data_IF_132808494540
#
_entry.id   IF_132808494540
#
_cell.length_a   1.000
_cell.length_b   1.000
_cell.length_c   1.000
_cell.angle_alpha   90.00
_cell.angle_beta   90.00
_cell.angle_gamma   90.00
#
_symmetry.space_group_name_H-M   'P 1'
#
loop_
_entity.id
_entity.type
_entity.pdbx_description
1 polymer ?
#
# COMPACT_ATOMS: atom_id res chain seq x y z
N UNK A 1 59.91 -19.26 -22.17
CA UNK A 1 58.79 -19.67 -20.64
C UNK A 1 58.43 -18.11 -20.49
N UNK A 2 57.80 -17.62 -20.89
CA UNK A 2 56.48 -16.46 -20.75
C UNK A 2 55.22 -16.55 -21.70
N UNK A 3 54.59 -17.76 -22.45
CA UNK A 3 53.63 -17.73 -22.71
C UNK A 3 52.36 -18.74 -22.28
N UNK A 4 52.73 -19.01 -21.21
CA UNK A 4 51.81 -20.15 -21.14
C UNK A 4 51.39 -19.57 -19.96
N UNK A 5 51.75 -18.54 -18.81
CA UNK A 5 50.66 -17.76 -18.08
C UNK A 5 49.84 -17.27 -18.66
N UNK A 6 49.35 -16.91 -19.21
CA UNK A 6 48.68 -15.94 -20.29
C UNK A 6 47.44 -16.84 -20.38
N UNK A 7 47.43 -18.01 -21.23
CA UNK A 7 46.48 -18.50 -21.96
C UNK A 7 45.83 -19.91 -20.58
N UNK A 8 46.55 -19.75 -19.23
CA UNK A 8 46.23 -20.26 -17.94
C UNK A 8 45.41 -19.17 -17.25
N UNK A 9 45.34 -18.01 -17.44
CA UNK A 9 44.54 -16.87 -17.12
C UNK A 9 43.41 -16.40 -17.62
N UNK A 10 43.50 -17.20 -18.87
CA UNK A 10 42.38 -16.53 -19.78
C UNK A 10 41.06 -17.88 -19.88
N UNK A 11 41.57 -18.77 -19.21
CA UNK A 11 40.92 -20.24 -19.87
C UNK A 11 40.24 -20.49 -17.79
N UNK A 12 40.90 -19.80 -16.94
CA UNK A 12 40.27 -19.24 -15.67
C UNK A 12 39.20 -18.33 -15.04
N UNK A 13 39.78 -17.44 -16.16
CA UNK A 13 38.64 -16.16 -16.55
C UNK A 13 37.28 -16.60 -17.08
N UNK A 14 37.53 -17.17 -18.24
CA UNK A 14 36.27 -17.95 -18.85
C UNK A 14 35.12 -18.97 -17.95
N UNK A 15 36.10 -19.62 -17.43
CA UNK A 15 35.59 -20.66 -16.22
C UNK A 15 34.62 -20.00 -15.15
N UNK A 16 35.38 -19.04 -14.44
CA UNK A 16 34.88 -18.19 -13.79
C UNK A 16 33.43 -17.74 -14.14
N UNK A 17 33.44 -16.77 -15.67
CA UNK A 17 32.28 -16.18 -16.08
C UNK A 17 31.18 -17.22 -16.70
N UNK A 18 31.32 -18.92 -16.78
CA UNK A 18 30.64 -19.82 -17.01
C UNK A 18 29.67 -19.72 -15.42
N UNK A 19 29.85 -19.86 -14.81
CA UNK A 19 29.56 -20.50 -13.33
C UNK A 19 28.71 -19.12 -13.03
N UNK A 20 28.85 -18.20 -13.61
CA UNK A 20 28.15 -16.86 -13.03
C UNK A 20 26.27 -16.97 -13.76
N UNK A 21 26.47 -17.65 -14.60
CA UNK A 21 25.27 -17.67 -15.95
C UNK A 21 24.26 -18.91 -14.97
N UNK A 22 24.45 -19.46 -14.20
CA UNK A 22 23.41 -20.76 -13.98
C UNK A 22 22.52 -19.97 -12.05
N UNK A 23 22.33 -18.87 -12.60
CA UNK A 23 21.60 -18.40 -11.00
C UNK A 23 20.00 -18.98 -11.61
N UNK A 24 19.55 -19.71 -10.81
CA UNK A 24 18.16 -19.87 -10.68
C UNK A 24 17.23 -18.66 -10.70
N UNK A 25 16.77 -18.19 -11.34
CA UNK A 25 15.46 -17.47 -11.31
C UNK A 25 14.28 -17.47 -10.58
N UNK A 26 14.07 -16.75 -9.18
CA UNK A 26 12.98 -17.23 -8.31
C UNK A 26 12.05 -16.64 -9.44
N UNK A 27 10.99 -17.53 -9.45
CA UNK A 27 9.82 -17.39 -10.22
C UNK A 27 8.56 -16.63 -8.94
N UNK A 28 8.21 -15.86 -8.69
CA UNK A 28 7.54 -15.08 -7.81
C UNK A 28 5.56 -15.53 -8.74
N UNK A 29 5.30 -15.87 -8.30
CA UNK A 29 3.91 -15.78 -8.95
C UNK A 29 3.44 -14.71 -9.64
N UNK A 30 3.31 -14.03 -10.81
CA UNK A 30 2.65 -12.53 -11.58
C UNK A 30 1.47 -12.77 -12.01
N UNK A 31 0.65 -11.98 -10.65
CA UNK A 31 -0.53 -11.62 -11.38
C UNK A 31 -0.92 -9.81 -10.87
N UNK A 32 -2.10 -9.76 -11.02
CA UNK A 32 -2.46 -8.38 -11.69
C UNK A 32 -4.13 -7.95 -10.90
N UNK A 33 -4.16 -6.98 -9.95
CA UNK A 33 -5.83 -7.16 -9.95
C UNK A 33 -5.83 -5.50 -9.93
N UNK A 34 -7.16 -5.75 -10.66
CA UNK A 34 -8.01 -3.89 -11.29
C UNK A 34 -9.51 -4.08 -10.95
N UNK A 35 -9.99 -3.18 -10.44
CA UNK A 35 -9.13 -1.62 -9.84
C UNK A 35 -8.25 -1.88 -8.36
N UNK A 36 -7.19 -1.32 -8.32
CA UNK A 36 -6.23 -1.72 -6.93
C UNK A 36 -6.86 -0.89 -5.45
N UNK A 37 -8.34 0.00 -5.84
CA UNK A 37 -8.90 0.75 -5.24
C UNK A 37 -10.36 0.62 -5.76
N UNK A 38 -11.16 0.20 -4.96
CA UNK A 38 -12.37 0.11 -5.55
C UNK A 38 -13.73 0.34 -4.55
N UNK A 39 -14.17 1.43 -5.43
CA UNK A 39 -15.09 2.30 -4.87
C UNK A 39 -16.55 1.97 -5.36
N UNK A 40 -17.20 1.73 -4.52
CA UNK A 40 -19.17 1.37 -4.56
C UNK A 40 -20.00 2.86 -4.15
N UNK A 41 -20.47 3.05 -5.01
CA UNK A 41 -21.75 4.14 -4.73
C UNK A 41 -23.04 3.80 -3.73
N UNK A 42 -23.61 3.96 -2.82
CA UNK A 42 -24.76 3.61 -2.16
C UNK A 42 -25.57 2.54 -2.95
N UNK A 43 -25.82 3.21 -4.62
CA UNK A 43 -26.53 2.40 -5.08
C UNK A 43 -26.28 1.26 -5.70
N UNK A 44 -25.10 0.91 -5.81
CA UNK A 44 -24.61 0.05 -6.50
C UNK A 44 -24.69 -1.32 -5.63
N UNK A 45 -25.10 -2.52 -6.42
CA UNK A 45 -24.85 -3.57 -5.39
C UNK A 45 -23.59 -4.64 -6.33
N UNK A 46 -23.54 -4.43 -6.82
CA UNK A 46 -22.22 -4.90 -7.69
C UNK A 46 -21.13 -4.53 -8.45
N UNK A 47 -20.05 -4.51 -8.57
CA UNK A 47 -19.47 -3.96 -8.78
C UNK A 47 -17.89 -5.01 -9.45
N UNK A 48 -17.40 -5.14 -10.84
CA UNK A 48 -16.22 -6.17 -11.62
C UNK A 48 -14.98 -5.71 -10.92
N UNK A 49 -14.41 -6.95 -10.26
CA UNK A 49 -12.98 -6.79 -10.05
C UNK A 49 -12.04 -8.07 -11.00
N UNK A 50 -11.01 -7.46 -11.46
CA UNK A 50 -10.78 -8.40 -12.83
C UNK A 50 -9.33 -8.73 -11.79
N UNK A 51 -8.73 -9.77 -12.25
CA UNK A 51 -7.87 -10.49 -11.98
C UNK A 51 -7.02 -11.08 -13.03
N UNK A 52 -5.82 -10.95 -13.42
CA UNK A 52 -4.98 -11.53 -14.68
C UNK A 52 -3.59 -12.27 -14.25
N UNK A 53 -3.28 -13.29 -14.57
CA UNK A 53 -2.52 -14.47 -14.07
C UNK A 53 -1.46 -13.63 -15.23
N UNK A 54 -0.98 -12.98 -14.92
CA UNK A 54 0.91 -12.56 -15.86
C UNK A 54 2.11 -13.43 -16.06
N UNK A 55 1.50 -14.66 -15.46
CA UNK A 55 2.65 -15.92 -15.32
C UNK A 55 2.82 -16.90 -16.50
N UNK A 56 3.75 -17.69 -16.40
CA UNK A 56 3.42 -18.94 -17.27
C UNK A 56 3.40 -20.09 -16.36
N UNK A 57 2.89 -20.15 -15.23
CA UNK A 57 2.21 -21.07 -14.67
C UNK A 57 0.91 -20.81 -14.45
N UNK A 58 -0.03 -22.36 -13.89
CA UNK A 58 -1.55 -21.99 -13.25
C UNK A 58 -1.26 -21.66 -12.04
N UNK A 59 -2.58 -20.36 -11.78
CA UNK A 59 -2.25 -19.63 -10.58
C UNK A 59 -3.95 -19.86 -9.94
N UNK A 60 -3.70 -20.16 -8.36
CA UNK A 60 -5.11 -20.18 -8.13
C UNK A 60 -4.81 -19.59 -6.83
N UNK A 61 -6.17 -18.50 -6.72
CA UNK A 61 -6.07 -17.77 -5.50
C UNK A 61 -7.65 -18.25 -5.14
N UNK A 62 -7.11 -17.02 -3.19
CA UNK A 62 -8.14 -16.61 -2.46
C UNK A 62 -8.46 -15.54 -2.50
N UNK A 63 -9.56 -15.35 -2.56
CA UNK A 63 -9.77 -13.34 -2.13
C UNK A 63 -10.67 -13.75 -0.72
N UNK A 64 -10.80 -13.03 -0.08
CA UNK A 64 -11.56 -12.69 1.71
C UNK A 64 -12.19 -11.45 1.67
N UNK A 65 -13.17 -11.33 2.47
CA UNK A 65 -13.50 -9.16 2.67
C UNK A 65 -13.51 -9.48 4.05
N UNK A 66 -13.09 -7.96 4.74
CA UNK A 66 -12.46 -7.88 5.59
C UNK A 66 -13.89 -6.48 6.10
N UNK A 67 -14.67 -6.05 7.00
CA UNK A 67 -14.34 -4.75 7.56
C UNK A 67 -13.01 -4.37 7.59
N UNK A 68 -13.34 -3.04 7.59
CA UNK A 68 -12.46 -2.24 8.06
C UNK A 68 -12.18 -0.87 8.91
N UNK A 69 -11.51 -0.94 9.80
CA UNK A 69 -11.44 0.22 10.87
C UNK A 69 -10.10 0.88 11.31
N UNK A 70 -9.99 1.63 12.15
CA UNK A 70 -8.39 2.46 12.52
C UNK A 70 -8.96 2.19 13.89
N UNK A 71 -7.79 1.80 14.81
CA UNK A 71 -8.01 2.48 16.42
C UNK A 71 -7.53 3.76 16.55
N UNK A 72 -7.79 4.24 17.42
CA UNK A 72 -6.94 5.76 17.47
C UNK A 72 -5.73 5.17 17.67
N UNK A 73 -5.27 5.99 16.72
CA UNK A 73 -3.68 6.42 16.52
C UNK A 73 -3.47 5.54 14.81
N UNK A 74 -4.54 5.13 14.39
CA UNK A 74 -4.31 5.03 12.78
C UNK A 74 -3.79 3.36 12.86
N UNK A 75 -3.96 2.78 13.68
CA UNK A 75 -3.33 1.53 13.11
C UNK A 75 -5.46 0.55 12.71
N UNK A 76 -4.53 -0.06 11.49
CA UNK A 76 -5.68 -0.89 10.76
C UNK A 76 -6.29 -2.13 11.84
N UNK A 77 -7.65 -2.41 11.78
CA UNK A 77 -8.23 -3.31 12.44
C UNK A 77 -9.22 -3.98 11.22
N UNK A 78 -8.68 -5.28 11.40
CA UNK A 78 -9.73 -5.91 10.03
C UNK A 78 -10.73 -7.00 11.03
N UNK A 79 -11.91 -7.14 10.64
CA UNK A 79 -12.64 -8.13 11.25
C UNK A 79 -13.14 -8.82 10.02
N UNK A 80 -13.37 -10.18 9.97
CA UNK A 80 -14.21 -10.85 8.71
C UNK A 80 -15.63 -10.37 8.62
N UNK A 81 -16.34 -10.01 7.14
CA UNK A 81 -17.79 -9.39 7.33
C UNK A 81 -18.26 -10.26 6.01
N UNK A 82 -19.65 -10.52 6.57
CA UNK A 82 -20.58 -10.93 5.68
C UNK A 82 -21.30 -10.11 4.69
N UNK A 83 -21.06 -8.58 4.85
CA UNK A 83 -21.75 -7.53 4.38
C UNK A 83 -21.79 -7.54 2.76
N UNK A 84 -20.25 -7.52 2.71
CA UNK A 84 -20.17 -8.19 1.28
C UNK A 84 -19.36 -9.63 0.47
N UNK A 85 -19.95 -10.01 -0.45
CA UNK A 85 -19.04 -11.43 -1.04
C UNK A 85 -18.62 -10.89 -1.64
N UNK A 86 -17.76 -12.06 -2.61
CA UNK A 86 -17.03 -12.25 -3.56
C UNK A 86 -17.63 -13.63 -4.41
N UNK A 87 -18.00 -13.61 -5.74
CA UNK A 87 -18.33 -14.68 -6.41
C UNK A 87 -17.27 -14.42 -7.95
N UNK A 88 -16.96 -15.67 -8.22
CA UNK A 88 -15.88 -16.85 -7.13
C UNK A 88 -15.18 -16.23 -6.17
N UNK A 89 -15.25 -17.08 -4.89
CA UNK A 89 -14.48 -16.47 -4.23
C UNK A 89 -12.63 -17.32 -4.29
N UNK A 90 -13.00 -18.38 -5.04
CA UNK A 90 -11.48 -19.53 -4.89
C UNK A 90 -11.33 -19.02 -7.15
N UNK A 91 -10.15 -19.04 -7.05
CA UNK A 91 -10.00 -18.85 -8.09
C UNK A 91 -8.53 -19.34 -9.16
N UNK A 92 -9.41 -20.35 -9.79
CA UNK A 92 -8.12 -21.61 -10.65
C UNK A 92 -7.71 -20.70 -11.99
N UNK A 93 -6.80 -20.15 -12.20
CA UNK A 93 -6.41 -19.13 -13.42
C UNK A 93 -5.33 -19.91 -14.03
N UNK A 94 -5.59 -20.35 -15.75
CA UNK A 94 -4.64 -20.65 -16.62
C UNK A 94 -3.64 -19.40 -16.95
N UNK A 95 -2.29 -19.92 -17.38
CA UNK A 95 -1.41 -19.19 -17.67
C UNK A 95 -1.81 -18.17 -18.73
N UNK A 96 -1.54 -16.64 -18.65
CA UNK A 96 -2.11 -15.82 -19.02
C UNK A 96 -3.28 -15.41 -19.40
N UNK A 97 -3.78 -15.89 -18.29
CA UNK A 97 -5.77 -15.88 -18.57
C UNK A 97 -5.90 -14.46 -17.72
N UNK A 98 -7.63 -14.25 -17.49
CA UNK A 98 -7.71 -13.37 -16.85
C UNK A 98 -9.45 -13.58 -16.52
N UNK A 99 -9.51 -13.61 -15.40
CA UNK A 99 -10.96 -13.76 -14.96
C UNK A 99 -11.54 -12.39 -14.08
N UNK A 100 -12.66 -12.51 -14.09
CA UNK A 100 -13.71 -11.08 -13.19
C UNK A 100 -14.19 -11.86 -12.49
N UNK A 101 -13.93 -11.43 -10.55
CA UNK A 101 -14.57 -11.41 -9.67
C UNK A 101 -15.93 -10.52 -9.23
N UNK A 102 -16.85 -11.02 -9.03
CA UNK A 102 -17.94 -9.55 -8.78
C UNK A 102 -17.59 -9.92 -7.17
N UNK A 103 -17.66 -8.43 -6.56
CA UNK A 103 -17.49 -7.95 -5.32
C UNK A 103 -19.30 -7.54 -5.28
N UNK A 104 -19.99 -7.83 -4.37
CA UNK A 104 -21.36 -7.60 -4.45
C UNK A 104 -21.88 -7.35 -2.88
N UNK A 105 -22.82 -6.67 -2.47
CA UNK A 105 -23.61 -6.34 -1.48
C UNK A 105 -24.29 -7.27 -0.93
N UNK A 106 -24.40 -7.37 0.17
CA UNK A 106 -25.53 -8.91 0.89
C UNK A 106 -26.59 -7.95 1.42
N UNK A 107 -26.41 -6.74 1.88
CA UNK A 107 -27.24 -5.67 2.72
C UNK A 107 -27.66 -5.23 2.08
N UNK A 108 -28.77 -3.98 2.01
CA UNK A 108 -29.27 -3.04 1.50
C UNK A 108 -28.22 -1.51 1.59
N UNK A 109 -28.48 -0.70 0.42
CA UNK A 109 -28.02 0.48 0.71
C UNK A 109 -28.21 1.05 2.09
N UNK A 110 -27.14 1.15 3.12
CA UNK A 110 -27.24 2.19 4.31
C UNK A 110 -27.27 3.20 3.85
N UNK A 111 -28.31 4.21 4.32
CA UNK A 111 -28.58 5.47 3.91
C UNK A 111 -27.93 6.36 4.89
N UNK A 112 -26.38 6.21 5.10
CA UNK A 112 -25.80 6.61 6.39
C UNK A 112 -25.23 7.97 5.32
N UNK A 113 -24.50 8.60 5.56
CA UNK A 113 -23.37 10.26 5.32
C UNK A 113 -22.25 9.55 5.36
N UNK A 114 -22.02 8.42 5.95
CA UNK A 114 -20.66 8.15 6.47
C UNK A 114 -20.05 7.22 5.51
N UNK A 115 -18.94 7.10 4.74
CA UNK A 115 -18.18 5.98 4.28
C UNK A 115 -18.05 4.90 5.05
N UNK A 116 -18.09 3.66 4.47
CA UNK A 116 -18.11 2.35 4.93
C UNK A 116 -16.97 2.00 4.17
N UNK A 117 -16.02 0.90 4.92
CA UNK A 117 -14.66 0.84 4.32
C UNK A 117 -14.61 -0.77 4.88
N UNK A 118 -13.71 -1.45 4.09
CA UNK A 118 -13.34 -2.69 4.07
C UNK A 118 -11.98 -2.65 2.94
N UNK A 119 -11.67 -4.25 3.58
CA UNK A 119 -10.16 -4.78 2.77
C UNK A 119 -10.75 -5.59 2.17
N UNK A 120 -10.76 -5.85 0.82
CA UNK A 120 -10.34 -7.34 -0.02
C UNK A 120 -9.17 -7.94 0.07
N UNK A 121 -8.78 -8.77 0.58
CA UNK A 121 -7.35 -9.26 0.47
C UNK A 121 -7.45 -10.70 -0.30
N UNK A 122 -6.88 -10.55 -1.49
CA UNK A 122 -6.26 -11.92 -2.57
C UNK A 122 -5.15 -12.20 -2.11
N UNK A 123 -5.07 -13.30 -2.09
CA UNK A 123 -3.98 -14.29 -1.79
C UNK A 123 -3.62 -15.48 -2.59
N UNK A 124 -2.40 -15.54 -2.93
CA UNK A 124 -1.89 -17.07 -4.09
C UNK A 124 -2.56 -18.08 -2.88
N UNK A 125 -2.65 -18.92 -3.73
CA UNK A 125 -2.44 -20.82 -2.83
C UNK A 125 -1.77 -20.85 -3.48
N UNK A 126 -0.01 -21.02 -3.33
CA UNK A 126 0.64 -22.37 -3.57
C UNK A 126 0.45 -23.69 -3.50
N UNK A 127 0.60 -24.52 -5.17
CA UNK A 127 0.53 -25.77 -4.85
C UNK A 127 1.64 -26.40 -3.98
N UNK A 128 0.62 -27.52 -3.24
CA UNK A 128 2.27 -28.17 -2.67
C UNK A 128 2.93 -29.36 -3.23
N UNK A 129 3.72 -29.12 -4.01
CA UNK A 129 4.67 -29.55 -4.15
C UNK A 129 5.70 -30.33 -3.51
N UNK A 130 6.03 -31.61 -3.91
CA UNK A 130 6.64 -32.92 -3.30
C UNK A 130 8.38 -32.22 -3.17
N UNK A 131 8.41 -32.18 -1.28
CA UNK A 131 9.56 -31.69 -0.98
C UNK A 131 10.67 -32.32 -1.91
N UNK A 132 11.41 -31.84 -2.61
CA UNK A 132 12.29 -32.69 -2.77
C UNK A 132 13.78 -32.25 -1.64
N UNK A 133 14.93 -33.24 -1.89
CA UNK A 133 15.95 -32.81 -1.06
C UNK A 133 16.70 -31.50 -0.62
N UNK A 134 16.34 -30.78 -1.73
CA UNK A 134 16.94 -29.19 -1.53
C UNK A 134 16.41 -28.13 -1.06
N UNK A 135 16.73 -27.17 -0.32
CA UNK A 135 15.59 -26.21 0.60
C UNK A 135 15.26 -24.70 -0.70
N UNK A 136 14.16 -25.27 -0.95
CA UNK A 136 13.32 -24.76 -1.36
C UNK A 136 12.40 -23.72 -0.75
N UNK A 137 12.56 -22.32 -1.14
CA UNK A 137 11.74 -21.26 -0.19
C UNK A 137 10.40 -20.71 -1.46
N UNK A 138 9.08 -21.46 -0.49
CA UNK A 138 7.88 -21.05 -1.34
C UNK A 138 7.50 -19.67 -1.32
N UNK A 139 7.80 -18.67 -2.39
CA UNK A 139 6.83 -16.79 -1.41
C UNK A 139 5.40 -17.39 -2.41
N UNK A 140 4.43 -16.69 -1.76
CA UNK A 140 2.72 -16.69 -1.62
C UNK A 140 2.40 -14.74 -2.02
N UNK A 141 1.96 -14.25 -2.45
CA UNK A 141 1.68 -13.43 -2.29
C UNK A 141 0.95 -12.98 -2.17
N UNK A 142 0.49 -11.71 -1.10
CA UNK A 142 -1.09 -11.25 -0.99
C UNK A 142 -1.25 -9.58 -1.31
N UNK A 143 -2.14 -9.54 -1.80
CA UNK A 143 -2.95 -7.91 -2.51
C UNK A 143 -3.68 -7.85 -0.90
N UNK A 144 -3.85 -6.54 -0.43
CA UNK A 144 -4.61 -5.45 0.74
C UNK A 144 -5.57 -4.76 -0.19
N UNK A 145 -6.03 -4.94 -0.86
CA UNK A 145 -7.05 -3.34 -1.28
C UNK A 145 -8.13 -3.40 -0.88
N UNK A 146 -8.57 -1.52 -0.70
CA UNK A 146 -9.33 -1.40 -0.11
C UNK A 146 -10.32 -0.65 -0.90
N UNK A 147 -11.71 -1.41 -0.45
CA UNK A 147 -12.88 -1.39 -0.97
C UNK A 147 -13.46 -0.26 0.12
N UNK A 148 -14.35 1.00 -0.94
CA UNK A 148 -15.24 1.55 -0.18
C UNK A 148 -16.85 2.11 -0.48
N UNK A 149 -16.93 2.18 0.15
CA UNK A 149 -18.85 2.34 -0.22
C UNK A 149 -18.99 3.98 0.17
N UNK A 150 -19.08 5.05 -0.57
CA UNK A 150 -18.75 6.24 -0.50
C UNK A 150 -20.21 7.10 -1.03
N UNK A 151 -20.86 7.25 0.09
CA UNK A 151 -22.21 8.59 -0.03
C UNK A 151 -21.87 9.81 -0.70
N UNK A 152 -22.84 10.44 -1.47
CA UNK A 152 -22.76 11.36 -2.96
C UNK A 152 -21.77 12.75 -2.23
N UNK A 153 -21.99 12.99 -0.51
CA UNK A 153 -21.72 14.33 -0.02
C UNK A 153 -20.33 13.86 1.04
N UNK A 154 -20.15 12.44 0.69
CA UNK A 154 -19.06 12.36 1.84
C UNK A 154 -17.59 13.09 1.41
N UNK A 155 -17.06 13.82 2.47
CA UNK A 155 -16.04 14.14 2.30
C UNK A 155 -14.80 14.13 3.49
N UNK A 156 -13.48 13.89 2.98
CA UNK A 156 -12.63 14.20 3.77
C UNK A 156 -12.43 15.34 4.49
N UNK A 157 -12.03 15.89 5.73
CA UNK A 157 -11.59 16.70 6.94
C UNK A 157 -10.43 16.54 7.40
N UNK A 158 -9.20 16.63 6.73
CA UNK A 158 -7.40 16.86 7.41
C UNK A 158 -7.56 18.14 8.03
N UNK A 159 -7.45 17.66 9.15
CA UNK A 159 -6.76 18.85 10.25
C UNK A 159 -5.03 18.70 10.40
N UNK A 160 -4.17 19.07 10.08
CA UNK A 160 -2.81 18.49 10.98
C UNK A 160 -2.27 19.77 11.43
N UNK A 161 -1.38 19.64 12.92
CA UNK A 161 -0.44 20.14 13.44
C UNK A 161 0.93 19.98 13.95
N UNK A 162 2.03 20.23 14.63
CA UNK A 162 3.60 19.89 14.59
C UNK A 162 3.49 19.85 15.86
N UNK A 163 3.83 18.97 16.50
CA UNK A 163 4.83 18.98 18.01
C UNK A 163 6.41 18.69 17.65
N UNK A 164 7.41 18.92 18.51
CA UNK A 164 8.47 18.52 18.10
C UNK A 164 8.54 17.20 19.33
N UNK A 165 9.67 16.92 18.36
CA UNK A 165 9.51 15.40 19.26
C UNK A 165 11.35 15.44 20.07
N UNK A 166 12.52 15.87 18.92
CA UNK A 166 13.85 16.41 19.18
C UNK A 166 14.21 17.35 18.29
N UNK A 167 15.71 17.40 18.77
CA UNK A 167 16.17 18.78 17.74
C UNK A 167 16.39 18.81 16.04
N UNK A 168 16.17 17.15 15.62
CA UNK A 168 16.25 17.11 14.14
C UNK A 168 14.81 16.65 13.74
N UNK A 169 13.77 16.19 14.91
CA UNK A 169 12.70 15.38 14.25
C UNK A 169 11.43 15.99 14.53
N UNK A 170 10.87 16.50 14.20
CA UNK A 170 9.09 16.75 14.65
C UNK A 170 7.62 15.59 14.06
N UNK A 171 6.80 15.40 14.89
CA UNK A 171 5.69 14.95 14.56
C UNK A 171 4.23 15.97 14.10
N UNK A 172 3.65 15.52 12.60
CA UNK A 172 3.03 15.60 12.16
C UNK A 172 1.61 14.86 12.47
N UNK A 173 0.86 15.45 13.59
CA UNK A 173 -0.03 14.98 14.35
C UNK A 173 -1.38 15.74 13.09
N UNK A 174 -1.92 14.51 12.54
CA UNK A 174 -3.64 14.73 11.45
C UNK A 174 -4.35 14.42 11.65
N UNK A 175 -5.71 14.50 11.66
CA UNK A 175 -6.92 14.39 12.43
C UNK A 175 -7.85 14.42 10.90
N UNK A 176 -8.44 13.25 10.95
CA UNK A 176 -9.66 13.40 10.15
C UNK A 176 -11.35 13.53 10.15
N UNK A 177 -11.59 14.93 10.33
CA UNK A 177 -12.55 15.34 10.91
C UNK A 177 -14.04 15.39 10.15
N UNK A 178 -13.62 14.53 9.27
CA UNK A 178 -14.99 14.19 7.76
C UNK A 178 -15.28 12.87 7.96
N UNK A 179 -16.42 13.10 7.37
CA UNK A 179 -17.04 11.43 6.62
C UNK A 179 -16.83 10.31 5.64
N UNK A 180 -15.15 10.71 5.15
CA UNK A 180 -14.53 10.07 4.19
C UNK A 180 -13.11 9.71 4.25
N UNK A 181 -12.63 8.95 3.78
CA UNK A 181 -11.11 8.73 4.34
C UNK A 181 -10.46 9.85 3.66
N UNK A 182 -9.21 10.62 4.53
CA UNK A 182 -8.11 10.97 3.72
C UNK A 182 -6.93 10.32 3.46
N UNK A 183 -5.91 10.72 2.78
CA UNK A 183 -4.97 9.43 2.41
C UNK A 183 -3.67 10.78 2.11
N UNK A 184 -2.83 11.26 2.97
CA UNK A 184 -1.63 11.56 2.71
C UNK A 184 -0.42 11.13 1.84
N UNK A 185 -0.12 11.65 1.23
CA UNK A 185 1.25 10.81 -0.12
C UNK A 185 2.54 11.38 0.95
N UNK A 186 2.69 12.42 1.41
CA UNK A 186 3.93 12.67 1.17
C UNK A 186 3.11 14.31 2.17
N UNK A 187 4.28 14.77 3.58
CA UNK A 187 4.56 15.87 4.11
C UNK A 187 5.88 16.40 3.83
N UNK A 188 6.16 18.17 3.64
CA UNK A 188 6.72 18.91 3.09
C UNK A 188 6.62 19.67 4.11
N UNK A 189 7.70 20.12 5.57
CA UNK A 189 7.51 21.44 6.27
C UNK A 189 8.44 22.02 6.28
N UNK A 190 8.44 23.22 6.00
CA UNK A 190 9.10 24.61 5.40
C UNK A 190 9.26 25.85 5.99
N UNK A 191 10.28 26.89 6.58
CA UNK A 191 10.12 27.93 7.02
C UNK A 191 8.60 28.76 6.41
N UNK A 192 8.25 29.69 6.99
CA UNK A 192 7.48 30.48 6.43
C UNK A 192 8.55 31.37 5.00
N UNK A 193 9.67 31.32 4.90
CA UNK A 193 10.24 31.89 3.67
C UNK A 193 10.22 30.86 2.63
N UNK A 194 9.88 29.92 2.77
CA UNK A 194 9.62 28.41 1.84
C UNK A 194 10.94 27.68 1.75
N UNK A 195 12.04 27.69 2.41
CA UNK A 195 13.06 26.95 2.57
C UNK A 195 12.79 25.59 3.43
N UNK A 196 13.24 24.33 2.19
CA UNK A 196 12.76 22.90 3.18
C UNK A 196 13.13 22.74 4.01
N UNK A 197 12.65 22.10 5.66
CA UNK A 197 13.23 21.83 7.07
C UNK A 197 13.10 20.30 6.83
N UNK A 198 11.89 19.42 6.54
CA UNK A 198 12.11 18.10 6.52
C UNK A 198 10.90 17.66 5.67
N UNK A 199 11.26 16.54 5.34
CA UNK A 199 10.03 15.89 4.17
C UNK A 199 10.20 14.01 4.71
N UNK A 200 8.45 13.64 4.34
CA UNK A 200 8.40 12.23 4.43
C UNK A 200 7.16 12.26 3.54
N UNK A 201 8.15 11.29 3.19
CA UNK A 201 7.24 10.32 2.00
C UNK A 201 6.18 8.97 1.95
N UNK A 202 5.96 8.97 3.10
CA UNK A 202 5.74 7.43 3.50
C UNK A 202 3.63 8.19 4.46
N UNK A 203 2.76 8.37 3.77
CA UNK A 203 1.77 8.53 4.04
C UNK A 203 0.77 7.06 4.15
N UNK A 204 -0.01 7.70 5.04
CA UNK A 204 -1.17 6.30 5.00
C UNK A 204 -2.67 6.74 4.67
N UNK A 205 -3.77 5.75 4.92
CA UNK A 205 -4.97 5.99 5.45
C UNK A 205 -5.47 6.49 6.61
N UNK A 206 -6.28 7.81 6.63
CA UNK A 206 -6.76 8.40 7.55
C UNK A 206 -8.43 8.19 7.28
N UNK A 207 -8.51 7.06 8.32
CA UNK A 207 -10.08 7.14 8.51
C UNK A 207 -11.18 7.91 9.48
N UNK A 208 -12.27 8.50 8.84
CA UNK A 208 -13.22 9.27 9.52
C UNK A 208 -13.07 9.29 11.03
N UNK A 209 -13.09 10.57 11.57
CA UNK A 209 -12.54 10.46 13.20
C UNK A 209 -11.24 9.83 13.56
N UNK A 210 -10.20 9.73 12.41
CA UNK A 210 -9.47 8.73 12.91
C UNK A 210 -7.63 9.83 13.48
N UNK A 211 -7.28 10.27 14.02
CA UNK A 211 -6.08 10.34 14.51
C UNK A 211 -4.82 10.35 14.03
N UNK A 212 -4.16 10.43 13.14
CA UNK A 212 -2.52 9.39 12.80
C UNK A 212 -1.34 10.73 12.73
N UNK A 213 -0.32 9.74 13.24
CA UNK A 213 0.89 10.86 13.25
C UNK A 213 2.14 10.28 12.49
N UNK A 214 2.45 11.29 12.17
CA UNK A 214 4.13 11.36 11.04
C UNK A 214 5.16 11.51 11.30
N UNK A 215 6.45 10.90 11.95
CA UNK A 215 7.28 11.62 12.39
C UNK A 215 8.02 12.02 10.75
N UNK A 216 8.72 13.36 10.98
CA UNK A 216 9.56 13.99 9.77
C UNK A 216 10.83 13.98 10.55
N UNK A 217 12.00 13.93 9.77
CA UNK A 217 13.53 14.10 10.29
C UNK A 217 14.08 14.95 9.50
N UNK A 218 14.91 16.05 9.59
CA UNK A 218 15.52 16.69 8.95
C UNK A 218 16.91 16.09 8.82
N UNK A 219 17.24 15.89 8.15
CA UNK A 219 18.84 14.78 8.16
C UNK A 219 20.25 16.03 7.73
N UNK A 220 19.84 17.73 7.98
CA UNK A 220 21.23 18.65 7.86
C UNK A 220 20.33 19.20 9.41
N UNK A 221 20.79 19.05 10.59
CA UNK A 221 21.23 19.78 11.75
C UNK A 221 19.72 19.70 12.10
N UNK A 222 19.60 20.71 13.09
CA UNK A 222 18.06 21.04 13.85
C UNK A 222 17.07 21.71 13.59
N UNK A 223 15.70 21.05 13.82
CA UNK A 223 14.78 22.28 13.05
C UNK A 223 14.67 23.03 14.20
N UNK A 224 14.75 24.48 13.42
CA UNK A 224 14.22 25.86 13.97
C UNK A 224 12.87 26.07 14.76
N UNK A 225 12.59 26.25 16.01
CA UNK A 225 11.60 26.85 16.23
C UNK A 225 10.71 27.94 15.76
N UNK A 226 9.47 28.08 15.69
CA UNK A 226 8.98 29.59 15.37
C UNK A 226 7.67 28.94 13.77
N UNK A 227 7.39 30.10 13.57
CA UNK A 227 6.73 29.74 12.50
C UNK A 227 7.23 29.28 10.80
N UNK A 228 6.02 28.20 10.87
CA UNK A 228 6.71 27.00 9.81
C UNK A 228 5.50 26.56 8.95
N UNK A 229 5.18 26.07 7.49
CA UNK A 229 4.15 25.39 6.80
C UNK A 229 4.56 24.20 6.83
N UNK A 230 3.46 23.45 6.83
CA UNK A 230 3.43 21.77 6.67
C UNK A 230 2.67 21.90 5.15
N UNK A 231 3.23 21.32 4.32
CA UNK A 231 2.30 21.03 2.97
C UNK A 231 1.72 19.74 2.55
N UNK A 232 1.07 19.18 2.76
CA UNK A 232 0.45 17.94 2.83
C UNK A 232 -0.30 17.32 1.13
N UNK A 233 0.70 16.47 0.42
CA UNK A 233 0.25 15.71 -0.58
C UNK A 233 -0.73 15.35 -0.38
N UNK A 234 -1.95 15.31 -1.20
CA UNK A 234 -2.91 13.68 -1.25
C UNK A 234 -3.38 13.28 -2.05
N UNK A 235 -3.93 11.96 -2.03
CA UNK A 235 -4.03 10.79 -3.33
C UNK A 235 -4.81 11.54 -4.57
N UNK A 236 -6.04 12.65 -4.05
CA UNK A 236 -6.79 13.25 -5.09
C UNK A 236 -5.62 14.03 -6.14
N UNK A 237 -4.68 13.93 -5.74
CA UNK A 237 -3.50 14.87 -6.40
C UNK A 237 -3.53 16.36 -5.73
N UNK A 238 -4.79 16.77 -5.13
CA UNK A 238 -4.51 17.70 -4.25
C UNK A 238 -3.10 18.29 -2.96
N UNK A 239 -3.46 19.31 -2.83
CA UNK A 239 -1.85 19.76 -1.56
C UNK A 239 -2.51 20.37 -0.46
N UNK A 240 -2.95 19.67 0.67
CA UNK A 240 -3.26 20.87 1.78
C UNK A 240 -2.01 21.72 2.09
N UNK A 241 -2.55 23.19 2.94
CA UNK A 241 -1.33 23.64 3.33
C UNK A 241 -1.78 24.06 4.99
N UNK A 242 -1.17 24.45 5.78
CA UNK A 242 -1.33 24.35 7.04
C UNK A 242 0.21 24.93 7.37
N UNK A 243 -0.50 26.40 8.29
CA UNK A 243 0.37 27.16 8.85
C UNK A 243 0.26 26.95 10.54
N UNK A 244 1.48 26.64 10.66
CA UNK A 244 2.19 25.76 11.90
C UNK A 244 3.18 26.27 12.43
N UNK A 245 3.16 26.20 14.29
CA UNK A 245 4.11 26.49 14.91
C UNK A 245 5.21 25.79 15.43
N UNK A 246 5.98 25.39 15.49
CA UNK A 246 7.33 24.41 15.69
C UNK A 246 7.82 24.99 17.25
N UNK A 247 7.24 24.18 18.49
CA UNK A 247 7.99 24.46 19.62
C UNK A 247 9.33 24.48 19.93
N UNK A 248 9.97 25.13 21.07
CA UNK A 248 11.57 25.12 21.51
C UNK A 248 11.90 23.57 21.79
#
# INVERSE_FOLDING_TARGET
MKSHSAATLLLSACLYLLTFSFCPQATAGQFTVTPVRIYMAPKDRAIPVTVTNEGDEQLVMQADLYEWKQKPGGEDELTPTEDLFLSPPILKMAPKSRQVVRLARVTKPQQGERQITYRMIVREIPEAKPVEKDLQVQIALAFSLPVFITPLNAKPQLGCSIARLAADKVQANCENSGNAYSRPLSFLLSTASGSKLAEQGNGAYILPDIKRSFELKRDDGPIPAGKARLAVALDDGTTKNFDVMIGE
#
